data_IF_211396086438
#
_entry.id   IF_211396086438
#
_cell.length_a   1.000
_cell.length_b   1.000
_cell.length_c   1.000
_cell.angle_alpha   90.00
_cell.angle_beta   90.00
_cell.angle_gamma   90.00
#
_symmetry.space_group_name_H-M   'P 1'
#
loop_
_entity.id
_entity.type
_entity.pdbx_description
1 polymer ?
#
# COMPACT_ATOMS: atom_id res chain seq x y z
N UNK A 1 18.39 -9.49 2.10
CA UNK A 1 16.80 -9.35 1.86
C UNK A 1 16.10 -8.23 1.72
N UNK A 2 15.77 -7.46 0.68
CA UNK A 2 14.58 -6.74 0.29
C UNK A 2 13.47 -6.99 0.70
N UNK A 3 13.06 -6.54 2.17
CA UNK A 3 11.63 -7.15 2.38
C UNK A 3 10.84 -6.01 1.43
N UNK A 4 9.95 -6.88 0.96
CA UNK A 4 8.45 -6.52 -0.09
C UNK A 4 8.07 -5.41 0.55
N UNK A 5 8.09 -3.77 0.25
CA UNK A 5 7.58 -3.11 0.63
C UNK A 5 6.18 -2.89 1.37
N UNK A 6 5.09 -3.71 0.51
CA UNK A 6 3.74 -4.10 0.97
C UNK A 6 3.88 -4.87 2.50
N UNK A 7 5.05 -6.12 2.73
CA UNK A 7 4.66 -6.53 3.38
C UNK A 7 5.08 -6.00 5.01
N UNK A 8 5.96 -5.33 4.68
CA UNK A 8 6.57 -4.65 6.36
C UNK A 8 5.27 -3.56 6.70
N UNK A 9 4.18 -2.72 5.58
CA UNK A 9 3.19 -2.22 5.79
C UNK A 9 2.10 -3.16 6.39
N UNK A 10 1.91 -4.43 5.97
CA UNK A 10 1.01 -5.03 6.80
C UNK A 10 1.55 -5.40 7.97
N UNK A 11 2.55 -5.83 8.14
CA UNK A 11 3.41 -6.48 9.45
C UNK A 11 3.30 -5.04 10.07
N UNK A 12 3.84 -3.42 10.09
CA UNK A 12 3.85 -2.53 10.61
C UNK A 12 1.96 -2.05 11.11
N UNK A 13 1.04 -2.30 10.09
CA UNK A 13 -0.36 -2.09 10.74
C UNK A 13 -1.02 -3.05 11.87
N UNK A 14 -0.54 -4.15 11.98
CA UNK A 14 -0.53 -5.31 12.71
C UNK A 14 0.03 -4.76 14.27
N UNK A 15 1.40 -4.63 13.92
CA UNK A 15 1.51 -4.13 15.06
C UNK A 15 1.71 -3.00 15.79
N UNK A 16 0.99 -2.41 14.89
CA UNK A 16 -0.01 -1.18 15.57
C UNK A 16 -1.17 -0.85 16.10
N UNK A 17 -1.67 -2.32 15.91
CA UNK A 17 -3.20 -2.33 15.99
C UNK A 17 -2.93 -2.93 17.60
N UNK A 18 -1.99 -3.99 17.45
CA UNK A 18 -1.55 -4.88 19.09
C UNK A 18 -1.36 -4.22 19.87
N UNK A 19 -0.53 -3.31 19.27
CA UNK A 19 0.29 -1.73 20.30
C UNK A 19 -0.82 -0.69 20.86
N UNK A 20 -1.68 -0.60 19.74
CA UNK A 20 -2.90 0.06 20.17
C UNK A 20 -4.19 -0.15 21.34
N UNK A 21 -4.09 -1.45 21.17
CA UNK A 21 -5.17 -2.03 21.95
C UNK A 21 -4.39 -2.35 23.23
N UNK A 22 -3.10 -2.31 22.98
CA UNK A 22 -2.33 -3.10 25.03
C UNK A 22 -2.14 -1.37 25.44
N UNK A 23 -1.75 -0.35 25.05
CA UNK A 23 -2.14 1.26 25.01
C UNK A 23 -3.32 1.35 25.41
N UNK A 24 -4.69 1.19 25.08
CA UNK A 24 -5.94 1.40 25.20
C UNK A 24 -5.89 0.64 26.68
N UNK A 25 -5.85 -0.59 27.05
CA UNK A 25 -5.43 -1.66 28.25
C UNK A 25 -4.74 -0.71 28.84
N UNK A 26 -3.81 -0.36 29.21
CA UNK A 26 -2.93 0.23 30.25
C UNK A 26 -3.58 1.69 30.40
N UNK A 27 -4.07 2.91 29.57
CA UNK A 27 -4.34 4.01 29.78
C UNK A 27 -5.73 3.51 30.72
N UNK A 28 -6.44 2.63 30.41
CA UNK A 28 -8.05 2.46 30.94
C UNK A 28 -7.52 1.88 33.07
N UNK A 29 -6.25 1.28 32.85
CA UNK A 29 -5.46 1.15 34.20
C UNK A 29 -4.76 2.10 35.40
N UNK A 30 -4.28 2.90 33.80
CA UNK A 30 -3.50 3.90 34.56
C UNK A 30 -3.79 5.19 34.93
N UNK A 31 -5.06 5.33 33.90
CA UNK A 31 -5.72 6.76 33.93
C UNK A 31 -4.53 7.31 32.94
N UNK A 32 -3.54 7.34 32.44
CA UNK A 32 -2.75 7.99 32.01
C UNK A 32 -3.35 8.93 30.56
N UNK A 33 -3.61 9.86 30.32
CA UNK A 33 -4.14 10.93 29.47
C UNK A 33 -3.14 10.71 27.75
N UNK A 34 -1.13 11.27 28.06
CA UNK A 34 -1.48 10.84 26.36
C UNK A 34 -0.93 9.42 26.16
N UNK A 35 -0.90 8.29 26.93
CA UNK A 35 -0.79 6.99 26.25
C UNK A 35 -2.11 6.62 25.90
N UNK A 36 -3.30 7.35 26.26
CA UNK A 36 -4.83 7.31 25.81
C UNK A 36 -4.93 7.42 24.21
N UNK A 37 -3.95 9.05 24.37
CA UNK A 37 -4.52 9.52 22.50
C UNK A 37 -3.16 8.75 21.57
N UNK A 38 -2.44 7.96 22.22
CA UNK A 38 -1.25 7.04 21.78
C UNK A 38 -1.77 6.11 21.09
N UNK A 39 -3.17 5.47 22.37
CA UNK A 39 -3.52 4.10 21.43
C UNK A 39 -4.44 4.61 20.71
N UNK A 40 -4.92 5.49 20.71
CA UNK A 40 -6.02 6.02 19.60
C UNK A 40 -5.64 5.89 18.32
N UNK A 41 -4.29 7.06 18.56
CA UNK A 41 -3.87 7.23 17.11
C UNK A 41 -2.86 5.83 16.22
N UNK A 42 -2.80 5.16 17.02
CA UNK A 42 -2.43 3.44 16.51
C UNK A 42 -3.94 2.84 16.04
N UNK A 43 -4.58 2.60 17.30
CA UNK A 43 -5.53 1.60 16.59
C UNK A 43 -6.20 2.35 14.94
N UNK A 44 -6.53 3.97 14.53
CA UNK A 44 -6.70 4.34 13.41
C UNK A 44 -6.01 3.95 12.82
N UNK A 45 -4.76 4.10 12.52
CA UNK A 45 -3.92 4.41 11.80
C UNK A 45 -3.28 2.94 11.27
N UNK A 46 -3.67 1.54 12.15
CA UNK A 46 -3.55 0.21 11.88
C UNK A 46 -3.79 0.00 10.72
N UNK A 47 -5.62 -0.01 10.17
CA UNK A 47 -6.10 -0.24 9.01
C UNK A 47 -6.03 0.55 8.23
N UNK A 48 -5.50 1.88 8.22
CA UNK A 48 -5.06 2.14 7.20
C UNK A 48 -3.43 1.81 6.24
N UNK A 49 -2.28 1.48 7.47
CA UNK A 49 -1.48 0.66 7.43
C UNK A 49 -1.30 -0.52 6.50
N UNK A 50 -2.66 -1.68 6.94
CA UNK A 50 -2.91 -2.90 6.32
C UNK A 50 -3.69 -2.66 4.76
N UNK A 51 -4.26 -1.77 4.72
CA UNK A 51 -4.87 -1.26 3.44
C UNK A 51 -4.03 -0.84 2.59
N UNK A 52 -3.25 -0.04 3.18
CA UNK A 52 -2.01 0.81 2.05
C UNK A 52 -1.38 -0.48 1.77
N UNK A 53 -0.74 -1.36 2.60
CA UNK A 53 -0.17 -2.89 2.45
C UNK A 53 -0.93 -4.00 1.38
N UNK A 54 -2.23 -4.22 1.69
CA UNK A 54 -2.92 -5.19 0.83
C UNK A 54 -3.21 -4.76 -0.77
N UNK A 55 -3.25 -3.41 -1.07
CA UNK A 55 -3.98 -2.56 -2.20
C UNK A 55 -2.68 -2.34 -3.22
N UNK A 56 -2.61 -2.82 -4.83
CA UNK A 56 -1.46 -2.56 -5.57
C UNK A 56 -1.28 -0.48 -5.51
N UNK A 57 0.29 -0.70 -5.58
CA UNK A 57 0.52 1.13 -5.16
C UNK A 57 1.45 2.11 -6.19
N UNK A 58 1.06 2.78 -6.25
CA UNK A 58 1.80 3.66 -7.06
C UNK A 58 3.03 4.03 -5.81
N UNK A 59 3.81 4.85 -6.61
CA UNK A 59 5.14 5.25 -6.12
C UNK A 59 4.52 6.31 -4.55
N UNK A 60 3.85 7.03 -4.91
CA UNK A 60 3.18 8.48 -4.24
C UNK A 60 2.63 7.28 -2.42
N UNK A 61 1.51 6.51 -3.08
CA UNK A 61 0.95 5.97 -1.98
C UNK A 61 1.81 4.99 -1.00
N UNK A 62 3.23 4.33 -1.77
CA UNK A 62 4.20 3.80 -0.99
C UNK A 62 4.95 4.91 -0.12
N UNK A 63 4.80 5.87 -0.93
CA UNK A 63 5.53 7.04 -0.38
C UNK A 63 4.88 7.69 1.24
N UNK A 64 3.10 7.80 0.73
CA UNK A 64 2.58 8.50 2.03
C UNK A 64 2.31 7.63 3.09
N UNK A 65 2.03 6.15 2.90
CA UNK A 65 2.64 5.06 4.32
C UNK A 65 3.40 5.29 4.79
N UNK A 66 5.18 5.26 3.69
CA UNK A 66 6.21 5.31 4.87
C UNK A 66 6.18 6.21 5.73
N UNK A 67 5.69 7.81 5.30
CA UNK A 67 5.76 8.84 6.13
C UNK A 67 4.99 8.73 7.31
N UNK A 68 3.69 8.25 6.79
CA UNK A 68 2.45 7.96 8.09
C UNK A 68 2.96 6.85 9.54
N UNK A 69 3.92 5.69 8.36
CA UNK A 69 4.68 4.83 9.51
C UNK A 69 5.70 5.59 10.27
N UNK A 70 6.59 6.62 9.82
CA UNK A 70 7.59 7.38 10.69
C UNK A 70 6.78 8.86 11.93
N UNK A 71 5.70 9.20 11.04
CA UNK A 71 5.02 10.29 12.05
C UNK A 71 4.48 9.38 13.24
N UNK A 72 3.68 7.86 13.14
CA UNK A 72 3.21 7.27 13.93
C UNK A 72 4.30 7.40 14.87
N UNK A 73 5.21 6.69 14.50
CA UNK A 73 6.18 5.89 15.81
C UNK A 73 6.60 7.21 16.82
N UNK A 74 7.12 8.21 15.98
CA UNK A 74 7.48 9.20 16.41
C UNK A 74 6.16 10.47 17.59
N UNK A 75 5.51 10.05 16.75
CA UNK A 75 4.41 10.99 17.87
C UNK A 75 3.75 9.84 19.35
N UNK A 76 3.62 8.54 18.96
CA UNK A 76 2.89 7.55 19.55
C UNK A 76 4.21 7.07 21.04
N UNK A 77 5.94 7.42 20.25
CA UNK A 77 6.82 6.96 21.41
C UNK A 77 6.96 8.02 22.13
N UNK A 78 6.64 9.52 21.82
CA UNK A 78 6.95 10.01 22.25
C UNK A 78 5.94 10.93 23.34
N UNK A 79 4.46 10.00 23.43
CA UNK A 79 3.40 9.83 24.01
C UNK A 79 3.70 9.02 25.50
N UNK A 80 3.67 8.23 24.73
CA UNK A 80 4.43 6.49 25.59
C UNK A 80 5.38 7.41 26.65
N UNK A 81 6.63 7.88 25.86
CA UNK A 81 7.93 8.07 26.91
C UNK A 81 7.59 9.53 28.07
N UNK A 82 6.79 10.07 27.61
CA UNK A 82 6.07 11.42 28.33
C UNK A 82 5.16 10.39 29.93
N UNK A 83 4.63 9.66 29.39
CA UNK A 83 3.69 8.76 30.63
C UNK A 83 4.61 7.97 31.20
N UNK A 84 5.33 7.12 30.55
CA UNK A 84 6.36 6.35 31.09
C UNK A 84 7.57 6.28 32.33
N UNK A 85 8.15 7.32 31.06
CA UNK A 85 9.37 7.77 31.70
C UNK A 85 9.27 9.02 32.51
N UNK A 86 8.28 9.53 32.40
CA UNK A 86 8.40 10.99 32.77
C UNK A 86 8.88 13.07 31.99
N UNK A 87 9.69 11.87 30.60
CA UNK A 87 10.05 12.98 29.60
C UNK A 87 10.10 12.51 28.66
N UNK A 88 9.92 13.60 27.94
CA UNK A 88 9.65 13.58 26.33
C UNK A 88 11.25 12.38 25.53
N UNK A 89 10.69 11.97 24.43
CA UNK A 89 12.02 11.24 23.77
C UNK A 89 12.72 11.83 23.01
N UNK A 90 12.39 12.49 22.29
CA UNK A 90 13.50 14.13 22.30
C UNK A 90 12.59 15.60 22.33
N UNK A 91 13.18 16.96 22.21
CA UNK A 91 12.46 18.22 21.60
C UNK A 91 11.67 17.89 20.48
N UNK A 92 10.79 18.88 20.36
CA UNK A 92 9.67 18.66 18.89
C UNK A 92 9.70 16.86 18.77
N UNK A 93 9.23 16.33 19.42
CA UNK A 93 8.98 14.77 18.86
C UNK A 93 7.85 14.59 18.23
N UNK A 94 7.14 14.43 19.65
CA UNK A 94 5.17 14.54 18.54
C UNK A 94 4.65 15.85 17.99
N UNK A 95 5.19 17.01 18.16
CA UNK A 95 5.32 17.88 16.97
C UNK A 95 5.40 17.01 15.47
N UNK A 96 6.71 17.24 15.08
CA UNK A 96 7.17 16.59 14.35
C UNK A 96 6.64 15.66 13.46
N UNK A 97 6.11 14.25 14.57
CA UNK A 97 5.30 12.86 14.47
C UNK A 97 4.13 13.29 13.79
N UNK A 98 2.96 14.64 14.51
CA UNK A 98 2.20 15.05 14.22
C UNK A 98 2.05 15.39 12.69
N UNK A 99 3.11 16.73 12.85
CA UNK A 99 3.24 17.20 11.30
C UNK A 99 3.43 16.32 10.22
N UNK A 100 4.30 15.00 10.01
CA UNK A 100 4.45 13.75 9.54
C UNK A 100 3.15 12.93 8.99
N UNK A 101 2.74 12.70 10.03
CA UNK A 101 1.20 12.35 9.95
C UNK A 101 0.17 13.16 9.45
N UNK A 102 0.26 14.48 8.77
CA UNK A 102 -0.79 15.21 8.36
C UNK A 102 0.04 15.29 6.79
N UNK A 103 1.54 15.33 6.27
CA UNK A 103 1.84 15.47 5.44
C UNK A 103 1.97 13.91 5.08
N UNK A 104 1.95 12.92 5.46
CA UNK A 104 1.61 11.48 4.98
C UNK A 104 0.35 11.17 4.28
N UNK A 105 -1.24 11.80 5.42
CA UNK A 105 -2.22 11.72 4.38
C UNK A 105 -2.39 12.83 3.02
N UNK A 106 -1.41 13.52 3.24
CA UNK A 106 -1.90 14.36 2.26
C UNK A 106 -0.95 14.23 0.95
N UNK A 107 -0.09 13.35 1.22
CA UNK A 107 0.78 12.66 0.18
C UNK A 107 -0.21 11.44 -0.32
N UNK A 108 -0.81 10.29 0.39
CA UNK A 108 -1.87 9.43 0.25
C UNK A 108 -3.57 10.34 -0.05
N UNK A 109 -3.45 11.19 0.02
CA UNK A 109 -4.46 12.01 -0.92
C UNK A 109 -4.63 12.44 -2.46
N UNK A 110 -2.90 12.70 -2.76
CA UNK A 110 -2.12 13.21 -3.65
C UNK A 110 -1.88 11.72 -4.81
N UNK A 111 -2.08 10.87 -4.07
CA UNK A 111 -1.84 9.38 -4.75
C UNK A 111 -2.72 9.15 -5.45
N UNK A 112 -4.05 9.12 -5.09
CA UNK A 112 -5.56 8.96 -5.58
C UNK A 112 -5.36 9.99 -7.04
N UNK A 113 -5.08 11.15 -7.21
CA UNK A 113 -4.86 12.23 -8.33
C UNK A 113 -3.59 11.35 -9.75
N UNK A 114 -2.93 10.70 -9.11
CA UNK A 114 -1.47 10.04 -9.69
C UNK A 114 -2.29 9.40 -10.71
N UNK A 115 -2.09 9.40 -12.05
CA UNK A 115 -2.97 8.67 -13.22
C UNK A 115 -2.74 7.02 -13.11
N UNK A 116 -3.48 6.06 -12.74
CA UNK A 116 -3.49 5.01 -13.55
C UNK A 116 -2.96 5.20 -15.18
N UNK A 117 -2.10 4.55 -15.44
CA UNK A 117 -1.46 4.73 -16.49
C UNK A 117 -2.40 3.54 -17.25
N UNK A 118 -3.00 4.15 -18.52
CA UNK A 118 -4.41 3.62 -19.16
C UNK A 118 -4.26 2.50 -19.69
N UNK A 119 -5.50 1.64 -18.56
CA UNK A 119 -5.47 0.05 -19.60
C UNK A 119 -5.07 0.06 -20.86
N UNK A 120 -3.78 -1.10 -20.91
CA UNK A 120 -3.39 -1.20 -22.16
C UNK A 120 -3.79 -1.63 -23.09
N UNK A 121 -3.30 -0.97 -24.60
CA UNK A 121 -4.35 -1.01 -25.65
C UNK A 121 -4.40 -2.32 -25.70
N UNK A 122 -5.83 -2.94 -25.62
CA UNK A 122 -6.12 -4.49 -26.34
C UNK A 122 -5.28 -4.87 -27.66
N UNK A 123 -4.54 -5.70 -27.21
CA UNK A 123 -3.61 -6.15 -28.09
C UNK A 123 -4.43 -7.00 -28.85
N UNK A 124 -5.52 -6.59 -29.94
CA UNK A 124 -6.20 -7.09 -30.85
C UNK A 124 -5.70 -8.13 -31.34
N UNK A 125 -5.59 -10.02 -31.02
CA UNK A 125 -4.52 -10.51 -31.57
C UNK A 125 -4.98 -9.80 -33.08
N UNK A 126 -4.05 -10.23 -33.99
CA UNK A 126 -4.35 -9.94 -35.69
C UNK A 126 -4.91 -11.19 -35.96
N UNK A 127 -6.03 -10.48 -36.63
CA UNK A 127 -6.73 -11.45 -36.88
C UNK A 127 -6.47 -12.00 -38.66
N UNK A 128 -5.21 -11.53 -38.60
CA UNK A 128 -4.51 -12.52 -39.74
C UNK A 128 -3.83 -13.52 -39.15
N UNK A 129 -3.81 -14.30 -38.29
CA UNK A 129 -3.58 -15.69 -37.49
C UNK A 129 -4.38 -16.62 -37.31
N UNK A 130 -6.23 -15.72 -37.28
CA UNK A 130 -6.82 -16.98 -37.42
C UNK A 130 -7.52 -17.01 -39.08
N UNK A 131 -7.64 -16.63 -39.79
CA UNK A 131 -7.68 -16.20 -41.13
C UNK A 131 -6.44 -17.00 -42.25
N UNK A 132 -5.26 -17.05 -41.67
CA UNK A 132 -4.33 -17.92 -42.32
C UNK A 132 -4.57 -19.76 -42.44
N UNK A 133 -5.31 -20.54 -41.80
CA UNK A 133 -5.62 -21.86 -42.06
C UNK A 133 -6.19 -21.96 -43.07
N UNK A 134 -7.38 -20.97 -43.57
CA UNK A 134 -8.67 -21.48 -44.19
C UNK A 134 -8.10 -21.26 -45.72
N UNK A 135 -7.08 -20.14 -45.81
CA UNK A 135 -6.60 -19.76 -47.20
C UNK A 135 -5.83 -20.79 -48.12
N UNK A 136 -4.87 -21.44 -46.73
CA UNK A 136 -4.24 -22.52 -47.44
C UNK A 136 -4.64 -23.63 -47.81
N UNK A 137 -5.60 -24.02 -47.12
CA UNK A 137 -6.59 -25.57 -47.47
C UNK A 137 -7.02 -25.88 -49.09
N UNK A 138 -7.32 -24.69 -49.42
CA UNK A 138 -8.28 -23.61 -50.69
C UNK A 138 -6.80 -24.16 -52.11
N UNK A 139 -5.76 -23.74 -51.30
CA UNK A 139 -4.68 -23.80 -52.57
C UNK A 139 -3.66 -25.61 -53.05
N UNK A 140 -4.31 -26.10 -51.77
CA UNK A 140 -3.71 -27.30 -51.59
C UNK A 140 -4.50 -27.95 -52.49
N UNK A 141 -6.07 -27.93 -52.06
CA UNK A 141 -7.22 -28.80 -52.89
C UNK A 141 -6.97 -27.92 -54.08
N UNK A 142 -6.59 -27.32 -54.96
CA UNK A 142 -6.55 -26.51 -56.69
C UNK A 142 -5.22 -27.51 -56.77
N UNK A 143 -4.39 -27.44 -56.38
CA UNK A 143 -3.04 -28.49 -56.80
C UNK A 143 -3.45 -29.88 -57.05
N UNK A 144 -3.70 -30.32 -55.74
CA UNK A 144 -4.39 -32.27 -56.28
C UNK A 144 -4.67 -32.20 -57.31
N UNK A 145 -6.04 -31.24 -57.56
CA UNK A 145 -6.77 -31.06 -58.88
C UNK A 145 -6.25 -31.76 -60.03
N UNK A 146 -5.12 -30.52 -60.27
CA UNK A 146 -4.51 -30.36 -60.86
C UNK A 146 -3.53 -31.41 -61.56
N UNK A 147 -3.01 -32.08 -60.37
CA UNK A 147 -2.13 -32.95 -60.71
C UNK A 147 -2.60 -34.69 -61.00
N UNK A 148 -4.32 -34.67 -60.86
CA UNK A 148 -5.07 -35.60 -61.51
C UNK A 148 -5.33 -35.89 -62.94
N UNK A 149 -5.04 -34.38 -63.77
CA UNK A 149 -5.92 -33.99 -65.09
C UNK A 149 -4.55 -34.40 -66.43
N UNK A 150 -3.33 -34.66 -65.87
CA UNK A 150 -2.49 -35.07 -66.52
C UNK A 150 -2.00 -36.57 -66.65
#
# INVERSE_FOLDING_TARGET
>A
MAFDMSRSFIFAGGLAGAAGVALSAASAHTGGHDIGIAASFLVMHAPALLAIGLFPRNRLLAAGGAILLVGLLLFCGDLAMRDFAGHRLFPMAAPIGGSALILGWLVVAASALSRQGSPGKVQRPAASTILLPLENQDQEQRQHERHDQV
#
